data_IF_741797144714
#
_entry.id   IF_741797144714
#
_cell.length_a   1.000
_cell.length_b   1.000
_cell.length_c   1.000
_cell.angle_alpha   90.00
_cell.angle_beta   90.00
_cell.angle_gamma   90.00
#
_symmetry.space_group_name_H-M   'P 1'
#
loop_
_entity.id
_entity.type
_entity.pdbx_description
1 polymer ?
#
# COMPACT_ATOMS: atom_id res chain seq x y z
N UNK A 1 25.39 -30.78 14.99
CA UNK A 1 25.65 -29.81 13.70
C UNK A 1 24.21 -29.77 12.52
N UNK A 2 23.61 -30.92 12.46
CA UNK A 2 22.84 -31.25 11.53
C UNK A 2 21.40 -30.23 11.70
N UNK A 3 21.17 -30.22 13.18
CA UNK A 3 19.61 -29.41 13.32
C UNK A 3 20.10 -28.09 13.86
N UNK A 4 21.39 -27.55 13.61
CA UNK A 4 21.69 -25.90 13.75
C UNK A 4 21.28 -24.92 12.59
N UNK A 5 21.69 -26.02 11.48
CA UNK A 5 21.56 -25.37 10.15
C UNK A 5 20.44 -25.03 9.78
N UNK A 6 19.42 -25.95 10.33
CA UNK A 6 17.90 -25.80 10.06
C UNK A 6 16.74 -24.62 10.60
N UNK A 7 17.85 -24.53 11.88
CA UNK A 7 16.69 -23.31 12.55
C UNK A 7 17.27 -21.97 12.25
N UNK A 8 18.51 -21.33 11.28
CA UNK A 8 19.18 -20.31 10.49
C UNK A 8 18.12 -19.95 9.26
N UNK A 9 18.04 -20.84 8.60
CA UNK A 9 16.92 -20.94 7.33
C UNK A 9 15.59 -20.10 7.22
N UNK A 10 14.98 -20.66 8.62
CA UNK A 10 13.36 -20.78 8.89
C UNK A 10 12.96 -18.79 9.37
N UNK A 11 14.30 -18.23 10.10
CA UNK A 11 13.88 -17.63 10.49
C UNK A 11 14.41 -15.94 8.93
N UNK A 12 15.05 -16.00 8.38
CA UNK A 12 14.55 -15.24 7.51
C UNK A 12 13.73 -14.76 6.45
N UNK A 13 12.69 -15.69 6.02
CA UNK A 13 11.45 -15.16 5.79
C UNK A 13 10.26 -14.95 5.96
N UNK A 14 10.89 -13.94 7.33
CA UNK A 14 10.40 -12.95 7.99
C UNK A 14 10.44 -11.67 7.30
N UNK A 15 11.62 -11.27 6.67
CA UNK A 15 12.20 -9.75 6.43
C UNK A 15 11.78 -8.98 5.07
N UNK A 16 11.06 -9.70 4.20
CA UNK A 16 10.14 -8.86 3.55
C UNK A 16 8.25 -8.96 3.85
N UNK A 17 8.62 -7.63 4.56
CA UNK A 17 7.24 -7.36 4.53
C UNK A 17 7.31 -5.55 4.95
N UNK A 18 8.52 -5.10 4.39
CA UNK A 18 8.81 -3.77 4.38
C UNK A 18 8.84 -2.66 3.40
N UNK A 19 7.94 -2.80 2.47
CA UNK A 19 7.52 -2.36 1.37
C UNK A 19 6.05 -1.33 2.00
N UNK A 20 5.18 -1.51 3.28
CA UNK A 20 3.69 -1.14 3.53
C UNK A 20 3.93 0.29 3.73
N UNK A 21 5.03 0.55 4.02
CA UNK A 21 4.76 2.36 4.30
C UNK A 21 4.95 3.35 2.91
N UNK A 22 5.67 3.25 1.96
CA UNK A 22 5.54 4.04 0.88
C UNK A 22 4.31 3.79 -0.23
N UNK A 23 3.40 2.46 0.02
CA UNK A 23 2.36 1.94 -0.90
C UNK A 23 1.15 2.86 -0.81
N UNK A 24 0.94 3.34 0.46
CA UNK A 24 -0.71 3.75 1.27
C UNK A 24 -0.09 5.10 0.75
N UNK A 25 0.62 6.09 0.62
CA UNK A 25 1.11 7.30 0.86
C UNK A 25 0.75 7.70 -0.95
N UNK A 26 1.38 6.71 -1.90
CA UNK A 26 1.36 6.79 -3.59
C UNK A 26 0.16 6.63 -3.27
N UNK A 27 -0.97 5.53 -3.13
CA UNK A 27 -1.99 5.35 -3.39
C UNK A 27 -3.34 6.62 -3.39
N UNK A 28 -2.84 7.02 -1.91
CA UNK A 28 -3.63 8.06 -2.03
C UNK A 28 -3.17 9.10 -2.57
N UNK A 29 -2.07 9.86 -2.43
CA UNK A 29 -1.43 10.64 -3.52
C UNK A 29 -1.99 10.58 -4.83
N UNK A 30 -2.31 9.89 -5.13
CA UNK A 30 -2.79 9.26 -6.74
C UNK A 30 -4.00 9.85 -7.04
N UNK A 31 -4.98 9.23 -5.41
CA UNK A 31 -6.11 9.34 -5.91
C UNK A 31 -6.69 10.90 -5.68
N UNK A 32 -5.80 11.44 -5.13
CA UNK A 32 -6.06 13.08 -4.67
C UNK A 32 -5.65 13.47 -5.85
N UNK A 33 -5.19 13.19 -6.67
CA UNK A 33 -4.23 13.94 -8.51
C UNK A 33 -5.53 13.72 -8.69
N UNK A 34 -6.03 12.34 -8.86
CA UNK A 34 -7.07 12.15 -10.34
C UNK A 34 -8.42 12.91 -9.89
N UNK A 35 -8.81 13.15 -8.60
CA UNK A 35 -10.03 13.53 -8.10
C UNK A 35 -10.03 15.08 -7.74
N UNK A 36 -8.79 15.79 -7.95
CA UNK A 36 -8.62 16.75 -7.10
C UNK A 36 -8.88 16.77 -6.24
N UNK A 37 -8.25 16.32 -4.82
CA UNK A 37 -8.87 16.11 -3.42
C UNK A 37 -8.11 16.59 -3.07
N UNK A 38 -7.96 17.72 -1.69
CA UNK A 38 -6.89 18.27 -0.62
C UNK A 38 -6.21 17.14 0.07
N UNK A 39 -5.18 16.77 -0.43
CA UNK A 39 -4.68 15.35 0.47
C UNK A 39 -4.42 15.95 2.39
N UNK A 40 -4.79 17.04 2.80
CA UNK A 40 -4.16 17.58 3.97
C UNK A 40 -5.97 17.93 4.35
N UNK A 41 -6.36 18.03 4.01
CA UNK A 41 -8.01 18.35 4.26
C UNK A 41 -9.03 17.76 3.09
N UNK A 42 -9.13 16.47 3.13
CA UNK A 42 -10.24 15.98 2.23
C UNK A 42 -11.68 16.08 3.66
N UNK A 43 -13.06 15.61 2.79
CA UNK A 43 -14.13 15.94 3.03
C UNK A 43 -14.43 13.80 3.50
N UNK A 44 -15.07 14.00 4.46
CA UNK A 44 -15.61 12.61 4.81
C UNK A 44 -16.14 11.95 3.48
N UNK A 45 -16.90 12.41 2.52
CA UNK A 45 -17.01 11.74 1.21
C UNK A 45 -16.08 11.57 0.72
N UNK A 46 -15.16 12.22 0.26
CA UNK A 46 -14.37 11.77 -0.59
C UNK A 46 -12.76 10.74 -0.08
N UNK A 47 -12.54 10.51 1.17
CA UNK A 47 -11.66 9.45 2.04
C UNK A 47 -12.95 8.57 2.34
N UNK A 48 -13.84 8.25 2.47
CA UNK A 48 -14.87 7.16 2.10
C UNK A 48 -14.64 6.78 0.78
N UNK A 49 -14.93 7.47 -0.24
CA UNK A 49 -14.74 6.81 -1.80
C UNK A 49 -13.56 6.43 -2.10
N UNK A 50 -12.55 6.96 -1.63
CA UNK A 50 -11.01 6.24 -1.50
C UNK A 50 -10.82 4.84 -1.28
N UNK A 51 -11.43 4.62 0.51
CA UNK A 51 -11.35 3.57 0.81
C UNK A 51 -12.46 2.48 0.64
N UNK A 52 -13.34 2.79 0.17
CA UNK A 52 -14.95 1.98 -0.29
C UNK A 52 -14.37 1.80 -1.73
N UNK A 53 -14.09 2.37 -2.74
CA UNK A 53 -14.05 2.33 -4.35
C UNK A 53 -12.92 2.35 -4.87
N UNK A 54 -12.02 3.14 -4.76
CA UNK A 54 -10.42 3.49 -5.28
C UNK A 54 -9.78 2.43 -4.96
N UNK A 55 -9.24 2.51 -3.66
CA UNK A 55 -8.35 1.40 -3.24
C UNK A 55 -8.46 0.10 -3.35
N UNK A 56 -7.59 -0.58 -3.92
CA UNK A 56 -7.78 -2.17 -4.47
C UNK A 56 -7.80 -2.19 -5.85
N UNK A 57 -8.72 -0.87 -6.37
CA UNK A 57 -9.24 -0.60 -8.24
C UNK A 57 -8.07 -0.87 -9.25
N UNK A 58 -8.53 -1.41 -10.59
CA UNK A 58 -8.07 -0.93 -11.45
C UNK A 58 -7.44 -0.20 -11.50
N UNK A 59 -8.30 1.28 -11.41
CA UNK A 59 -7.61 2.76 -11.46
C UNK A 59 -6.31 3.24 -10.58
N UNK A 60 -6.55 2.47 -9.09
CA UNK A 60 -5.28 2.57 -8.71
C UNK A 60 -4.12 1.75 -9.11
N UNK A 61 -4.16 0.53 -9.74
CA UNK A 61 -3.42 0.29 -10.08
C UNK A 61 -2.66 0.49 -11.57
N UNK A 62 -3.76 1.26 -12.13
CA UNK A 62 -3.09 1.89 -13.40
C UNK A 62 -2.22 3.43 -13.29
N UNK A 63 -3.21 3.78 -12.12
CA UNK A 63 -2.34 5.25 -12.11
C UNK A 63 -1.09 5.01 -11.15
N UNK A 64 -0.65 3.77 -10.63
CA UNK A 64 0.42 3.24 -9.76
C UNK A 64 1.66 2.62 -10.57
N UNK A 65 1.06 2.29 -12.01
CA UNK A 65 1.71 1.74 -13.05
C UNK A 65 2.16 0.05 -12.65
N UNK A 66 0.95 -0.69 -12.13
CA UNK A 66 1.02 -1.87 -11.70
C UNK A 66 0.79 -3.33 -12.82
#
# INVERSE_FOLDING_TARGET
MKTIVSVIILSLSLVSCATSKTSCDASWEAYCQAYNVNPSAPTEEEENYYLDCWAGSVEEEAALGL
#
